data_IF_800079269594
#
_entry.id   IF_800079269594
#
_cell.length_a   1.000
_cell.length_b   1.000
_cell.length_c   1.000
_cell.angle_alpha   90.00
_cell.angle_beta   90.00
_cell.angle_gamma   90.00
#
_symmetry.space_group_name_H-M   'P 1'
#
loop_
_entity.id
_entity.type
_entity.pdbx_description
1 polymer ?
#
# COMPACT_ATOMS: atom_id res chain seq x y z
N UNK A 1 2.86 5.58 6.56
CA UNK A 1 3.80 4.81 6.80
C UNK A 1 4.16 4.25 5.10
N UNK A 2 2.87 3.43 4.76
CA UNK A 2 3.26 3.02 3.06
C UNK A 2 3.98 4.21 2.41
N UNK A 3 3.59 5.44 2.49
CA UNK A 3 4.42 6.10 1.65
C UNK A 3 5.94 6.02 1.80
N UNK A 4 6.51 6.34 3.27
CA UNK A 4 7.50 6.23 3.25
C UNK A 4 8.23 5.19 2.85
N UNK A 5 7.85 4.16 3.11
CA UNK A 5 8.26 2.75 2.58
C UNK A 5 8.28 2.53 0.95
N UNK A 6 7.37 2.75 0.58
CA UNK A 6 7.42 3.03 -1.01
C UNK A 6 8.54 4.08 -1.46
N UNK A 7 8.84 5.28 -0.75
CA UNK A 7 9.67 6.39 -0.80
C UNK A 7 11.47 5.71 -0.90
N UNK A 8 11.46 4.87 -0.04
CA UNK A 8 12.57 3.59 0.41
C UNK A 8 13.03 3.26 -0.86
N UNK A 9 12.26 2.14 -0.79
CA UNK A 9 12.22 1.21 -2.66
C UNK A 9 12.53 1.91 -3.44
N UNK A 10 12.15 3.43 -3.69
CA UNK A 10 12.71 3.78 -4.66
C UNK A 10 14.11 4.67 -4.90
N UNK A 11 14.86 4.17 -3.58
CA UNK A 11 16.33 4.84 -3.28
C UNK A 11 16.03 5.94 -2.66
N UNK A 12 15.23 6.69 -1.89
CA UNK A 12 14.86 7.79 -0.95
C UNK A 12 15.99 7.54 0.22
N UNK A 13 16.74 8.13 0.58
CA UNK A 13 17.41 7.75 1.67
C UNK A 13 16.85 8.26 2.86
N UNK A 14 16.60 6.84 3.63
CA UNK A 14 15.10 6.69 4.95
C UNK A 14 15.49 7.13 6.20
N UNK A 15 16.60 7.91 6.20
CA UNK A 15 17.02 9.09 7.33
C UNK A 15 16.22 9.91 7.73
N UNK A 16 16.15 10.87 6.56
CA UNK A 16 15.23 12.31 6.82
C UNK A 16 13.89 11.58 6.88
N UNK A 17 13.41 10.53 6.55
CA UNK A 17 11.87 10.09 6.07
C UNK A 17 11.77 9.95 8.14
N UNK A 18 12.71 8.89 8.54
CA UNK A 18 12.32 8.37 9.62
C UNK A 18 12.67 9.15 10.74
N UNK A 19 12.96 10.44 10.84
CA UNK A 19 13.43 11.58 11.50
C UNK A 19 11.76 12.80 11.35
N UNK A 20 11.31 12.77 10.15
CA UNK A 20 10.04 13.57 9.47
C UNK A 20 8.65 12.66 10.60
N UNK A 21 8.99 11.12 10.45
CA UNK A 21 8.22 10.52 11.02
C UNK A 21 7.83 10.53 12.40
N UNK A 22 9.11 10.52 12.95
CA UNK A 22 9.07 10.89 14.95
C UNK A 22 9.04 12.07 14.99
N UNK A 23 9.06 13.47 14.00
CA UNK A 23 8.05 14.41 14.29
C UNK A 23 6.19 14.36 14.55
N UNK A 24 5.81 13.80 13.09
CA UNK A 24 4.62 13.58 13.03
C UNK A 24 3.87 12.23 13.93
N UNK A 25 4.92 12.33 14.96
CA UNK A 25 4.31 11.10 16.11
C UNK A 25 3.66 9.92 15.69
N UNK A 26 4.49 9.19 14.28
CA UNK A 26 3.88 7.99 13.62
C UNK A 26 4.55 6.92 13.54
N UNK A 27 5.64 7.29 13.87
CA UNK A 27 6.69 6.17 13.93
C UNK A 27 6.59 4.81 14.25
N UNK A 28 5.91 5.23 15.78
CA UNK A 28 5.37 4.13 16.58
C UNK A 28 3.94 3.17 15.97
N UNK A 29 3.72 3.60 14.71
CA UNK A 29 2.79 3.02 13.98
C UNK A 29 3.40 1.82 13.13
N UNK A 30 4.49 2.17 12.97
CA UNK A 30 5.63 1.28 11.83
C UNK A 30 5.89 -0.22 12.23
N UNK A 31 5.14 -1.04 11.30
CA UNK A 31 5.29 -2.52 11.69
C UNK A 31 6.82 -2.85 11.89
N UNK A 32 7.30 -4.17 12.19
CA UNK A 32 8.38 -4.49 12.78
C UNK A 32 9.58 -4.54 11.25
N UNK A 33 8.85 -5.09 10.05
CA UNK A 33 9.35 -5.30 9.05
C UNK A 33 9.60 -3.45 8.49
N UNK A 34 8.86 -2.91 8.20
CA UNK A 34 9.19 -1.57 7.88
C UNK A 34 9.99 -0.72 9.04
N UNK A 35 10.41 -0.88 9.97
CA UNK A 35 11.30 0.03 10.84
C UNK A 35 12.60 -1.27 10.59
N UNK A 36 12.68 -2.32 10.48
CA UNK A 36 13.97 -2.79 9.76
C UNK A 36 14.00 -2.46 8.24
N UNK A 37 13.32 -2.21 7.65
CA UNK A 37 13.83 -1.93 6.05
C UNK A 37 14.22 -0.35 6.03
N UNK A 38 13.85 0.41 7.19
CA UNK A 38 13.94 1.89 7.18
C UNK A 38 15.46 2.20 7.78
N UNK A 39 15.81 1.35 8.94
CA UNK A 39 17.07 1.37 10.23
C UNK A 39 18.19 0.79 9.40
N UNK A 40 18.45 -0.08 8.00
CA UNK A 40 19.10 -0.78 7.34
C UNK A 40 20.25 -0.16 6.36
N UNK A 41 20.97 0.20 6.73
CA UNK A 41 22.03 0.40 5.72
C UNK A 41 21.96 -0.04 4.58
N UNK A 42 22.09 -1.37 4.54
CA UNK A 42 22.56 -2.17 2.98
C UNK A 42 21.06 -3.30 2.78
N UNK A 43 19.99 -2.63 1.97
CA UNK A 43 18.70 -3.19 1.91
C UNK A 43 18.69 -3.95 0.79
N UNK A 44 18.43 -5.38 0.27
CA UNK A 44 18.80 -6.64 -0.86
C UNK A 44 18.04 -5.60 -2.29
N UNK A 45 17.74 -5.71 -3.20
CA UNK A 45 17.07 -5.67 -4.39
C UNK A 45 15.45 -6.07 -4.02
N UNK A 46 15.32 -7.13 -3.29
CA UNK A 46 14.06 -7.55 -3.10
C UNK A 46 13.44 -6.80 -1.97
N UNK A 47 14.14 -6.96 -1.06
CA UNK A 47 13.32 -5.79 -0.32
C UNK A 47 12.88 -4.44 -0.70
N UNK A 48 13.91 -3.84 -1.47
CA UNK A 48 13.59 -2.55 -2.19
C UNK A 48 12.47 -2.83 -3.42
N UNK A 49 12.42 -3.88 -3.72
CA UNK A 49 11.17 -4.33 -4.87
C UNK A 49 9.82 -4.50 -4.04
N UNK A 50 9.84 -5.31 -2.78
CA UNK A 50 8.51 -5.33 -1.95
C UNK A 50 8.46 -4.22 -1.56
N UNK A 51 9.12 -3.23 -1.06
CA UNK A 51 8.65 -1.79 -0.50
C UNK A 51 7.79 -0.99 -1.87
N UNK A 52 9.01 -1.30 -2.73
CA UNK A 52 8.20 -0.54 -3.88
C UNK A 52 6.60 -0.83 -4.40
N UNK A 53 6.08 -2.33 -4.04
CA UNK A 53 5.01 -2.80 -4.33
C UNK A 53 3.43 -2.00 -2.83
N UNK A 54 4.30 -1.78 -2.01
CA UNK A 54 3.61 -1.29 -0.89
C UNK A 54 2.54 -0.29 -1.99
N UNK A 55 3.54 1.01 -2.31
CA UNK A 55 2.37 2.17 -3.23
C UNK A 55 0.91 1.50 -3.62
N UNK A 56 0.73 -0.07 -4.15
CA UNK A 56 -0.37 -0.35 -4.80
C UNK A 56 -1.32 -0.37 -3.57
N UNK A 57 -0.84 -1.23 -1.86
CA UNK A 57 -1.61 -1.50 -0.88
C UNK A 57 -2.33 -0.06 -0.45
N UNK A 58 -0.77 1.14 -0.76
CA UNK A 58 -1.38 2.67 -0.33
C UNK A 58 -2.34 3.14 -0.70
N UNK A 59 -2.46 3.08 -2.40
CA UNK A 59 -3.62 2.83 -3.20
C UNK A 59 -5.01 2.80 -2.72
N UNK A 60 -4.90 1.33 -2.41
CA UNK A 60 -5.92 0.81 -2.08
C UNK A 60 -6.68 1.73 -0.62
N UNK A 61 -6.08 1.86 0.20
CA UNK A 61 -6.26 1.88 1.57
C UNK A 61 -6.43 3.79 1.37
N UNK A 62 -6.04 4.55 0.61
CA UNK A 62 -6.05 5.75 0.19
C UNK A 62 -7.85 6.29 -0.95
N UNK A 63 -8.02 4.86 -1.55
CA UNK A 63 -9.45 4.99 -1.87
C UNK A 63 -10.62 4.59 -0.97
N UNK A 64 -9.96 3.74 0.31
CA UNK A 64 -10.93 3.56 1.36
C UNK A 64 -11.11 4.77 2.08
N UNK A 65 -10.50 6.20 1.92
CA UNK A 65 -10.30 7.49 2.47
C UNK A 65 -10.69 8.68 1.78
N UNK A 66 -11.46 8.24 0.72
CA UNK A 66 -11.95 8.98 -0.32
C UNK A 66 -10.54 9.92 -1.11
N UNK A 67 -9.24 9.64 -0.85
CA UNK A 67 -8.44 10.52 -1.62
C UNK A 67 -8.38 10.11 -2.89
N UNK A 68 -8.76 8.86 -3.02
CA UNK A 68 -8.70 7.88 -4.94
C UNK A 68 -10.04 7.76 -5.02
N UNK A 69 -10.52 8.38 -6.07
CA UNK A 69 -12.03 8.13 -6.48
C UNK A 69 -12.28 6.66 -7.57
N UNK A 70 -11.06 5.91 -7.97
CA UNK A 70 -11.35 4.17 -8.38
C UNK A 70 -9.68 4.01 -8.40
N UNK A 71 -10.44 2.75 -8.04
CA UNK A 71 -8.99 1.86 -8.23
C UNK A 71 -8.75 1.32 -9.51
N UNK A 72 -10.19 0.48 -10.49
CA UNK A 72 -9.93 0.08 -11.85
C UNK A 72 -9.48 -1.39 -11.47
N UNK A 73 -9.48 -2.28 -13.04
CA UNK A 73 -8.72 -3.38 -12.81
C UNK A 73 -7.18 -3.39 -12.48
N UNK A 74 -6.57 -4.10 -12.39
CA UNK A 74 -5.23 -4.43 -11.69
C UNK A 74 -4.50 -4.93 -12.79
N UNK A 75 -4.81 -3.58 -13.77
CA UNK A 75 -3.72 -3.87 -15.51
C UNK A 75 -3.25 -3.02 -15.26
N UNK A 76 -3.09 -1.98 -14.67
CA UNK A 76 -1.77 -0.93 -14.49
C UNK A 76 -1.40 -0.53 -12.95
N UNK A 77 -0.47 -0.20 -12.68
CA UNK A 77 -0.25 0.56 -11.33
C UNK A 77 -0.39 1.70 -11.10
N UNK A 78 -0.79 1.94 -9.83
CA UNK A 78 -1.61 3.40 -9.58
C UNK A 78 -0.20 4.66 -10.09
N UNK A 79 -1.03 5.21 -10.39
CA UNK A 79 -0.42 6.86 -10.67
C UNK A 79 0.37 7.27 -9.41
N UNK A 80 1.37 7.07 -9.54
CA UNK A 80 2.70 7.56 -8.79
C UNK A 80 2.79 8.98 -8.63
N UNK A 81 2.76 9.46 -10.09
CA UNK A 81 2.92 11.24 -9.91
C UNK A 81 1.88 11.38 -9.32
N UNK A 82 0.32 11.33 -9.24
CA UNK A 82 -0.33 11.83 -8.19
C UNK A 82 -0.47 11.38 -6.63
N UNK A 83 0.09 10.54 -6.47
CA UNK A 83 0.31 9.79 -4.92
C UNK A 83 1.53 10.82 -4.59
N UNK A 84 2.51 11.26 -5.35
CA UNK A 84 3.19 12.38 -4.54
C UNK A 84 3.25 13.18 -4.54
N UNK A 85 3.08 13.94 -5.60
CA UNK A 85 2.80 15.82 -5.92
C UNK A 85 1.49 15.56 -5.70
N UNK A 86 -0.03 14.97 -5.75
CA UNK A 86 -1.35 15.62 -4.92
C UNK A 86 -1.71 15.26 -3.79
N UNK A 87 -1.63 14.08 -3.54
CA UNK A 87 -2.31 13.45 -2.77
C UNK A 87 -1.59 13.28 -1.74
N UNK A 88 -0.52 12.84 -1.33
CA UNK A 88 0.29 12.81 0.45
C UNK A 88 1.34 14.16 0.54
N UNK A 89 1.08 14.35 2.12
CA UNK A 89 1.72 15.53 2.21
C UNK A 89 3.12 15.46 2.04
N UNK A 90 3.73 16.72 1.36
CA UNK A 90 5.09 16.93 0.95
C UNK A 90 6.27 16.39 2.03
N UNK A 91 7.24 16.44 2.36
CA UNK A 91 8.93 16.12 3.39
C UNK A 91 8.38 17.26 4.07
N UNK A 92 8.60 16.97 5.13
CA UNK A 92 8.37 18.02 6.43
C UNK A 92 7.08 18.91 6.74
N UNK A 93 6.15 18.99 5.87
CA UNK A 93 5.01 19.25 5.85
C UNK A 93 3.81 18.71 7.39
N UNK A 94 3.24 19.10 8.09
CA UNK A 94 1.85 18.94 8.86
C UNK A 94 1.52 17.48 7.61
N UNK A 95 1.24 16.51 8.52
CA UNK A 95 0.27 15.43 8.39
C UNK A 95 -1.66 15.44 8.69
N UNK A 96 -1.30 16.79 9.67
CA UNK A 96 -2.67 16.68 10.58
C UNK A 96 -3.21 17.40 8.86
N UNK A 97 -3.29 18.28 8.39
CA UNK A 97 -4.30 18.59 7.69
C UNK A 97 -5.09 17.04 6.60
N UNK A 98 -3.84 16.57 6.40
CA UNK A 98 -4.23 15.39 5.29
C UNK A 98 -5.17 14.39 6.23
N UNK A 99 -4.75 13.68 7.42
CA UNK A 99 -5.60 13.51 8.33
C UNK A 99 -6.67 13.59 8.66
N UNK A 100 -6.88 15.38 8.73
CA UNK A 100 -8.02 15.79 9.27
C UNK A 100 -8.96 15.70 7.92
N UNK A 101 -8.86 15.46 6.74
CA UNK A 101 -9.49 15.85 5.13
C UNK A 101 -10.00 14.35 5.33
N UNK A 102 -9.38 13.45 5.74
CA UNK A 102 -9.49 11.68 5.80
C UNK A 102 -10.89 11.18 5.66
N UNK A 103 -12.16 10.63 4.98
CA UNK A 103 -13.29 10.35 4.91
C UNK A 103 -13.22 9.02 4.61
N UNK A 104 -13.90 7.95 5.87
CA UNK A 104 -13.89 6.66 5.16
C UNK A 104 -14.78 6.65 3.98
N UNK A 105 -14.81 5.87 3.55
CA UNK A 105 -15.92 5.56 2.44
C UNK A 105 -17.05 4.49 3.15
N UNK A 106 -18.15 4.27 2.75
CA UNK A 106 -19.62 3.62 3.24
C UNK A 106 -19.37 2.18 2.91
N UNK A 107 -19.34 1.57 4.60
CA UNK A 107 -18.97 0.15 4.62
C UNK A 107 -19.22 -0.70 3.39
N UNK A 108 -20.54 -0.42 2.51
CA UNK A 108 -20.80 -1.21 1.23
C UNK A 108 -19.87 -1.15 0.65
N UNK A 109 -19.84 0.10 0.18
CA UNK A 109 -18.73 0.45 -1.47
C UNK A 109 -17.05 -0.46 -0.77
N UNK A 110 -16.75 -0.12 0.79
CA UNK A 110 -15.61 -0.69 0.97
C UNK A 110 -15.76 -2.63 0.43
N UNK A 111 -16.81 -2.96 1.34
CA UNK A 111 -16.90 -4.40 1.20
C UNK A 111 -17.46 -4.94 -0.71
N UNK A 112 -17.72 -4.40 -1.15
CA UNK A 112 -18.02 -4.41 -2.79
C UNK A 112 -16.46 -4.24 -3.71
N UNK A 113 -15.50 -3.19 -3.24
CA UNK A 113 -14.56 -3.47 -3.82
C UNK A 113 -13.22 -4.39 -2.66
N UNK A 114 -13.60 -4.91 -1.75
CA UNK A 114 -12.98 -6.04 -0.90
C UNK A 114 -13.16 -7.32 -2.06
N UNK A 115 -14.98 -7.91 -1.96
CA UNK A 115 -15.31 -8.74 -2.39
C UNK A 115 -14.93 -9.14 -4.22
N UNK A 116 -14.68 -7.68 -4.84
CA UNK A 116 -14.15 -8.02 -6.14
C UNK A 116 -12.83 -8.27 -6.45
N UNK A 117 -12.14 -7.66 -5.40
CA UNK A 117 -10.73 -7.71 -4.87
C UNK A 117 -10.24 -9.19 -4.64
N UNK A 118 -10.84 -10.11 -3.95
CA UNK A 118 -10.84 -11.08 -3.52
C UNK A 118 -11.04 -12.55 -4.01
N UNK A 119 -12.11 -11.86 -4.92
CA UNK A 119 -12.48 -13.13 -5.91
C UNK A 119 -11.49 -12.51 -7.45
N UNK A 120 -11.07 -11.33 -7.76
CA UNK A 120 -10.22 -11.41 -8.74
C UNK A 120 -9.00 -12.56 -8.57
N UNK A 121 -8.62 -12.50 -7.41
CA UNK A 121 -7.18 -13.10 -6.49
C UNK A 121 -7.26 -14.81 -6.29
N UNK A 122 -8.81 -14.80 -6.50
CA UNK A 122 -9.10 -15.94 -6.14
C UNK A 122 -8.75 -17.08 -7.58
N UNK A 123 -9.17 -16.42 -8.83
CA UNK A 123 -9.26 -16.58 -10.03
C UNK A 123 -7.57 -16.38 -10.00
N UNK A 124 -7.02 -15.59 -9.91
CA UNK A 124 -5.64 -15.43 -10.48
C UNK A 124 -4.71 -16.42 -10.13
N UNK A 125 -4.91 -16.85 -8.92
CA UNK A 125 -3.65 -17.28 -7.84
C UNK A 125 -3.76 -18.89 -8.90
N UNK A 126 -4.80 -20.15 -8.71
CA UNK A 126 -4.80 -21.00 -9.83
C UNK A 126 -4.30 -20.96 -11.32
N UNK A 127 -4.83 -19.51 -11.85
CA UNK A 127 -4.02 -19.44 -13.18
C UNK A 127 -2.91 -18.41 -13.53
N UNK A 128 -2.27 -18.68 -12.50
CA UNK A 128 -0.88 -18.17 -12.47
C UNK A 128 -0.11 -19.94 -12.64
N UNK A 129 -0.30 -20.74 -11.68
CA UNK A 129 0.21 -22.01 -11.49
C UNK A 129 -0.05 -22.95 -12.97
N UNK A 130 -1.15 -22.27 -13.59
CA UNK A 130 -1.77 -23.15 -15.05
C UNK A 130 -1.05 -22.01 -16.11
N UNK A 131 -0.27 -21.06 -15.92
CA UNK A 131 -0.33 -20.32 -16.85
C UNK A 131 -1.27 -19.67 -17.95
N UNK A 132 -2.40 -19.35 -17.30
CA UNK A 132 -3.48 -19.25 -17.75
C UNK A 132 -4.21 -17.43 -17.38
N UNK A 133 -3.31 -17.10 -17.13
CA UNK A 133 -3.21 -15.81 -16.32
C UNK A 133 -3.48 -14.42 -17.33
N UNK A 134 -4.52 -14.38 -17.37
CA UNK A 134 -4.72 -12.40 -18.54
C UNK A 134 -3.22 -11.75 -18.86
N UNK A 135 -3.16 -11.60 -20.02
CA UNK A 135 -1.53 -10.80 -20.06
C UNK A 135 -1.62 -9.64 -19.59
N UNK A 136 -2.63 -8.74 -19.46
CA UNK A 136 -2.67 -7.79 -19.09
C UNK A 136 -2.72 -7.51 -17.73
N UNK A 137 -3.07 -9.03 -16.85
CA UNK A 137 -3.13 -8.52 -15.24
C UNK A 137 -1.69 -8.61 -14.80
N UNK A 138 -1.55 -7.49 -13.81
CA UNK A 138 -0.24 -7.28 -12.73
C UNK A 138 -0.80 -7.87 -11.78
N UNK A 139 0.11 -9.02 -11.18
CA UNK A 139 -0.37 -9.77 -10.14
C UNK A 139 -0.14 -8.84 -8.82
N UNK A 140 1.47 -8.57 -9.27
CA UNK A 140 1.72 -7.47 -7.81
C UNK A 140 0.77 -6.62 -7.33
N UNK A 141 -0.16 -5.86 -8.49
CA UNK A 141 -1.11 -4.92 -8.26
C UNK A 141 -2.17 -5.14 -6.99
N UNK A 142 -2.50 -6.79 -8.00
CA UNK A 142 -3.85 -7.45 -7.33
C UNK A 142 -3.57 -7.95 -6.48
N UNK A 143 -2.52 -8.31 -5.87
CA UNK A 143 -1.80 -8.97 -4.63
C UNK A 143 -1.68 -7.80 -3.23
N UNK A 144 -1.22 -6.79 -3.87
CA UNK A 144 -0.97 -5.41 -2.51
C UNK A 144 -2.53 -5.10 -2.20
N UNK A 145 -3.06 -4.88 -3.06
CA UNK A 145 -4.59 -4.00 -2.83
C UNK A 145 -5.11 -5.44 -2.34
N UNK A 146 -5.38 -6.29 -2.24
CA UNK A 146 -6.25 -7.48 -1.65
C UNK A 146 -5.56 -7.86 -0.41
N UNK A 147 -4.09 -7.62 -0.07
CA UNK A 147 -3.42 -7.54 1.47
C UNK A 147 -3.71 -6.45 2.46
N UNK A 148 -4.18 -5.06 1.30
CA UNK A 148 -4.53 -3.72 2.30
C UNK A 148 -6.02 -4.14 2.60
N UNK A 149 -6.78 -4.69 1.62
CA UNK A 149 -8.35 -4.60 2.50
C UNK A 149 -8.24 -6.21 3.32
N UNK A 150 -7.17 -6.94 3.20
CA UNK A 150 -7.24 -7.99 4.37
C UNK A 150 -7.17 -7.27 5.76
N UNK A 151 -5.69 -5.93 5.85
CA UNK A 151 -5.33 -5.55 6.86
C UNK A 151 -6.87 -4.70 7.34
N UNK A 152 -7.15 -4.16 6.39
CA UNK A 152 -8.58 -3.21 6.46
C UNK A 152 -9.48 -3.49 7.17
N UNK A 153 -10.17 -4.35 6.67
CA UNK A 153 -11.30 -5.85 7.22
C UNK A 153 -11.03 -6.57 8.58
N UNK A 154 -9.74 -6.59 8.62
CA UNK A 154 -9.88 -8.07 9.78
C UNK A 154 -9.04 -7.26 11.12
N UNK A 155 -8.31 -8.20 11.82
CA UNK A 155 -8.18 -7.68 13.13
C UNK A 155 -6.28 -7.80 13.73
N UNK A 156 -5.66 -8.43 12.07
CA UNK A 156 -4.16 -8.46 12.45
C UNK A 156 -3.68 -7.72 11.45
N UNK A 157 -1.90 -7.18 12.81
CA UNK A 157 -0.88 -6.20 12.24
C UNK A 157 -0.56 -6.61 10.98
N UNK A 158 -0.20 -5.25 10.62
CA UNK A 158 0.18 -5.38 9.19
C UNK A 158 1.54 -6.36 8.31
N UNK A 159 2.50 -6.65 9.79
CA UNK A 159 3.38 -7.74 9.24
C UNK A 159 2.70 -9.09 9.06
N UNK A 160 1.34 -9.25 9.70
CA UNK A 160 1.15 -10.52 9.97
C UNK A 160 -0.56 -10.74 9.29
N UNK A 161 -0.55 -9.90 8.45
CA UNK A 161 -1.86 -9.84 7.71
C UNK A 161 -1.50 -11.33 6.39
N UNK A 162 -2.60 -12.23 6.66
CA UNK A 162 -2.58 -13.34 5.45
C UNK A 162 -3.07 -13.86 4.59
N UNK A 163 -3.13 -13.57 3.57
CA UNK A 163 -3.59 -13.81 2.07
C UNK A 163 -4.43 -14.91 1.51
N UNK A 164 -4.29 -16.08 2.83
CA UNK A 164 -4.95 -17.58 2.34
C UNK A 164 -5.77 -17.56 1.53
N UNK A 165 -6.29 -16.78 0.59
CA UNK A 165 -7.35 -17.62 -0.28
C UNK A 165 -6.69 -18.60 -1.05
#
# INVERSE_FOLDING_TARGET
MLHAIGATGYGVDPEPIAEWLIEQSIWQYASPAEQTLMKSTASTDDELSEARWRQEAQWALLWAINKVHSLGLPTQTCDTGSLVDDIMPGRGESIEPFVSSARLRLPGEILAENDRTYNLHCYARPAIRESTLPGDLIYPVLFQRHYAFEWLTGDDQWDEVQTDT
#
